data_IF_012196939112
#
_entry.id   IF_012196939112
#
_cell.length_a   1.000
_cell.length_b   1.000
_cell.length_c   1.000
_cell.angle_alpha   90.00
_cell.angle_beta   90.00
_cell.angle_gamma   90.00
#
_symmetry.space_group_name_H-M   'P 1'
#
loop_
_entity.id
_entity.type
_entity.pdbx_description
1 polymer ?
#
# COMPACT_ATOMS: atom_id res chain seq x y z
N UNK A 1 12.52 -18.98 23.40
CA UNK A 1 11.29 -18.32 23.39
C UNK A 1 11.65 -16.48 23.17
N UNK A 2 12.78 -16.04 24.23
CA UNK A 2 13.31 -14.97 24.11
C UNK A 2 14.02 -14.06 22.74
N UNK A 3 14.61 -15.03 22.20
CA UNK A 3 15.41 -14.82 20.70
C UNK A 3 13.86 -14.71 19.65
N UNK A 4 13.02 -15.52 19.92
CA UNK A 4 11.97 -15.53 18.89
C UNK A 4 10.96 -13.97 19.00
N UNK A 5 10.77 -13.85 20.07
CA UNK A 5 10.13 -12.95 20.45
C UNK A 5 10.79 -11.34 19.89
N UNK A 6 12.36 -11.48 20.36
CA UNK A 6 13.11 -10.31 19.88
C UNK A 6 12.82 -10.02 17.78
N UNK A 7 13.13 -11.33 17.35
CA UNK A 7 13.12 -11.24 15.50
C UNK A 7 11.81 -11.55 15.40
N UNK A 8 10.53 -11.60 16.20
CA UNK A 8 9.40 -11.40 15.68
C UNK A 8 9.37 -9.37 16.11
N UNK A 9 9.19 -9.36 17.08
CA UNK A 9 9.28 -7.91 17.16
C UNK A 9 9.95 -6.81 16.80
N UNK A 10 11.11 -7.09 15.32
CA UNK A 10 12.34 -6.41 14.90
C UNK A 10 11.70 -6.62 13.36
N UNK A 11 11.15 -7.92 12.75
CA UNK A 11 10.58 -8.08 11.86
C UNK A 11 8.84 -7.26 11.52
N UNK A 12 8.47 -7.02 12.76
CA UNK A 12 7.18 -6.78 12.39
C UNK A 12 7.03 -5.38 12.32
N UNK A 13 7.71 -4.68 13.16
CA UNK A 13 8.46 -3.50 13.13
C UNK A 13 8.81 -3.18 12.17
N UNK A 14 9.49 -3.90 11.41
CA UNK A 14 9.82 -3.83 9.62
C UNK A 14 8.94 -3.31 8.79
N UNK A 15 8.17 -4.47 9.10
CA UNK A 15 6.96 -4.17 8.43
C UNK A 15 5.99 -2.90 8.11
N UNK A 16 5.73 -2.48 9.61
CA UNK A 16 4.79 -1.53 10.35
C UNK A 16 5.40 0.09 9.43
N UNK A 17 7.04 -0.35 9.98
CA UNK A 17 7.89 0.78 9.15
C UNK A 17 8.17 0.94 7.65
N UNK A 18 7.86 -0.55 6.66
CA UNK A 18 7.62 -0.28 5.22
C UNK A 18 6.37 0.58 4.98
N UNK A 19 5.46 0.26 5.59
CA UNK A 19 3.81 0.50 5.57
C UNK A 19 3.84 1.90 5.23
N UNK A 20 4.80 2.87 6.40
CA UNK A 20 4.69 4.18 7.12
C UNK A 20 5.60 4.67 5.56
N UNK A 21 6.65 4.11 5.30
CA UNK A 21 7.12 5.09 4.51
C UNK A 21 6.50 4.89 3.04
N UNK A 22 5.94 3.78 2.53
CA UNK A 22 5.66 3.38 1.05
C UNK A 22 4.11 4.51 1.07
N UNK A 23 3.39 4.59 2.44
CA UNK A 23 1.84 5.09 2.18
C UNK A 23 2.65 6.56 2.60
N UNK A 24 3.25 7.17 3.06
CA UNK A 24 3.39 8.62 3.08
C UNK A 24 4.15 9.19 2.14
N UNK A 25 4.90 8.60 1.57
CA UNK A 25 6.21 8.65 0.35
C UNK A 25 4.67 8.75 -0.69
N UNK A 26 3.77 7.68 -0.98
CA UNK A 26 2.41 7.96 -2.06
C UNK A 26 2.15 8.98 -1.63
N UNK A 27 1.65 9.45 -0.87
CA UNK A 27 0.53 10.90 -0.21
C UNK A 27 1.43 11.91 -0.84
N UNK A 28 2.74 11.46 0.15
CA UNK A 28 3.95 13.18 -0.82
C UNK A 28 4.18 13.29 -2.35
N UNK A 29 3.87 12.29 -2.75
CA UNK A 29 4.20 11.79 -4.63
C UNK A 29 3.09 12.35 -5.40
N UNK A 30 1.94 12.39 -4.31
CA UNK A 30 0.61 12.80 -5.70
C UNK A 30 0.55 14.30 -5.17
N UNK A 31 1.18 14.78 -4.33
CA UNK A 31 0.99 16.28 -3.64
C UNK A 31 1.62 16.81 -4.40
N UNK A 32 2.95 16.49 -4.73
CA UNK A 32 4.29 17.00 -5.71
C UNK A 32 3.57 16.83 -7.43
N UNK A 33 3.31 15.54 -7.80
CA UNK A 33 2.60 15.47 -9.02
C UNK A 33 1.40 16.67 -8.98
N UNK A 34 1.10 16.84 -8.33
CA UNK A 34 -0.09 17.36 -8.49
C UNK A 34 0.02 19.37 -8.58
N UNK A 35 1.67 19.35 -7.45
CA UNK A 35 1.97 20.61 -7.65
C UNK A 35 2.34 21.34 -9.33
N UNK A 36 3.11 19.80 -9.59
CA UNK A 36 3.98 20.14 -11.03
C UNK A 36 2.82 20.10 -11.86
N UNK A 37 1.49 19.56 -12.12
CA UNK A 37 0.51 19.88 -13.04
C UNK A 37 0.36 21.36 -13.22
N UNK A 38 0.25 21.57 -11.85
CA UNK A 38 -0.19 23.07 -11.81
C UNK A 38 0.76 24.13 -12.15
N UNK A 39 2.20 23.39 -11.76
CA UNK A 39 2.69 24.83 -12.78
C UNK A 39 3.37 24.59 -14.04
N UNK A 40 3.62 23.18 -14.67
CA UNK A 40 3.28 22.87 -16.10
C UNK A 40 2.16 23.58 -16.91
N UNK A 41 1.06 23.75 -16.13
CA UNK A 41 -0.15 24.22 -17.07
C UNK A 41 0.18 26.58 -16.97
N UNK A 42 1.06 26.62 -15.75
CA UNK A 42 1.09 28.26 -15.81
C UNK A 42 2.47 28.34 -16.62
N UNK A 43 3.35 27.32 -17.06
CA UNK A 43 4.50 27.68 -17.58
C UNK A 43 4.23 27.61 -19.38
N UNK A 44 3.20 26.49 -19.76
CA UNK A 44 2.73 26.96 -21.18
C UNK A 44 1.69 27.98 -21.43
N UNK A 45 1.20 28.71 -20.63
CA UNK A 45 0.02 30.08 -20.75
C UNK A 45 1.30 30.86 -20.91
N UNK A 46 2.29 31.06 -19.95
CA UNK A 46 3.26 31.88 -20.43
C UNK A 46 4.31 31.82 -21.40
N UNK A 47 4.89 30.34 -22.19
CA UNK A 47 5.07 30.19 -23.21
C UNK A 47 4.20 30.58 -24.58
N UNK A 48 3.25 30.54 -24.42
CA UNK A 48 2.36 30.92 -25.36
C UNK A 48 1.68 32.53 -25.56
N UNK A 49 1.94 33.35 -24.18
CA UNK A 49 2.46 34.55 -24.41
C UNK A 49 3.06 35.27 -24.88
N UNK A 50 4.41 34.83 -24.37
CA UNK A 50 6.07 35.68 -24.48
C UNK A 50 6.64 34.84 -26.05
N UNK A 51 6.07 33.52 -26.25
CA UNK A 51 6.74 33.31 -27.30
C UNK A 51 8.33 32.12 -26.80
N UNK A 52 8.73 32.55 -25.63
CA UNK A 52 9.62 31.73 -25.25
C UNK A 52 9.41 30.36 -24.52
N UNK A 53 9.80 29.31 -25.24
CA UNK A 53 9.87 28.12 -24.55
C UNK A 53 10.86 27.88 -23.55
N UNK A 54 10.29 28.05 -22.13
CA UNK A 54 11.64 27.78 -20.92
C UNK A 54 12.07 26.11 -21.10
N UNK A 55 13.02 25.59 -21.89
CA UNK A 55 13.45 24.41 -21.56
C UNK A 55 14.40 24.53 -19.70
N UNK A 56 13.62 24.43 -18.73
CA UNK A 56 14.31 24.70 -17.61
C UNK A 56 14.40 22.92 -16.83
N UNK A 57 15.58 22.81 -16.65
CA UNK A 57 16.27 22.03 -15.83
C UNK A 57 15.17 21.01 -14.77
N UNK A 58 15.61 20.33 -13.77
CA UNK A 58 15.03 19.64 -12.52
C UNK A 58 15.16 20.72 -11.91
N UNK A 59 13.17 21.50 -11.60
CA UNK A 59 13.07 21.95 -10.55
C UNK A 59 13.09 21.51 -9.56
N UNK A 60 12.56 22.07 -8.29
CA UNK A 60 13.21 21.40 -6.46
C UNK A 60 11.68 20.42 -6.46
N UNK A 61 10.57 20.55 -7.36
CA UNK A 61 9.11 20.23 -6.95
C UNK A 61 9.41 18.35 -7.35
N UNK A 62 10.13 18.56 -9.16
CA UNK A 62 10.81 17.03 -9.67
C UNK A 62 11.54 16.57 -8.80
N UNK A 63 12.65 17.19 -8.05
CA UNK A 63 13.62 16.45 -7.36
C UNK A 63 12.75 15.95 -6.43
N UNK A 64 12.06 16.51 -5.41
CA UNK A 64 11.01 15.92 -4.41
C UNK A 64 10.56 14.84 -4.94
N UNK A 65 9.77 14.94 -6.35
CA UNK A 65 8.78 13.94 -6.40
C UNK A 65 9.59 12.35 -6.94
N UNK A 66 11.11 12.40 -7.14
CA UNK A 66 11.61 11.36 -7.49
C UNK A 66 12.15 10.94 -6.04
N UNK A 67 12.84 12.05 -5.18
CA UNK A 67 12.75 11.13 -3.84
C UNK A 67 11.59 10.52 -3.14
N UNK A 68 10.27 10.85 -3.25
CA UNK A 68 9.11 10.08 -2.84
C UNK A 68 9.32 8.81 -3.71
N UNK A 69 9.09 9.06 -5.01
CA UNK A 69 9.00 7.80 -5.83
C UNK A 69 10.23 6.93 -5.60
N UNK A 70 11.09 7.39 -5.33
CA UNK A 70 12.32 6.15 -4.72
C UNK A 70 12.11 5.61 -3.16
N UNK A 71 11.09 6.50 -2.35
CA UNK A 71 11.09 6.07 -1.15
C UNK A 71 10.18 4.76 -1.16
N UNK A 72 8.76 5.21 -1.80
CA UNK A 72 7.81 4.26 -2.10
C UNK A 72 8.56 3.00 -2.90
N UNK A 73 9.81 3.15 -3.57
CA UNK A 73 9.89 1.98 -4.00
C UNK A 73 11.29 1.07 -2.58
N UNK A 74 11.23 1.55 -2.06
CA UNK A 74 12.40 1.02 -0.97
C UNK A 74 11.41 0.87 0.18
N UNK A 75 10.25 1.31 0.36
CA UNK A 75 9.37 1.41 1.37
C UNK A 75 8.32 -0.33 0.73
N UNK A 76 8.37 -0.22 -0.46
CA UNK A 76 7.55 -1.72 -0.76
C UNK A 76 8.90 -2.95 -0.81
N UNK A 77 10.12 -2.40 -1.28
CA UNK A 77 11.28 -3.73 -1.12
C UNK A 77 11.21 -3.79 0.42
N UNK A 78 11.36 -2.92 1.20
CA UNK A 78 11.47 -3.10 2.55
C UNK A 78 10.35 -4.15 2.96
N UNK A 79 9.36 -3.93 2.62
CA UNK A 79 7.60 -4.62 3.07
C UNK A 79 7.98 -6.36 2.64
N UNK A 80 7.89 -6.50 1.15
CA UNK A 80 8.69 -7.78 0.38
C UNK A 80 9.61 -8.33 1.58
N UNK A 81 10.81 -7.67 1.86
CA UNK A 81 11.77 -8.56 2.54
C UNK A 81 11.01 -9.06 3.73
N UNK A 82 10.29 -7.87 4.53
CA UNK A 82 9.90 -8.37 5.83
C UNK A 82 8.68 -9.26 5.88
N UNK A 83 8.18 -9.76 4.65
CA UNK A 83 7.01 -10.74 4.83
C UNK A 83 7.91 -11.90 4.80
N UNK A 84 8.89 -12.28 3.68
CA UNK A 84 9.62 -13.46 3.24
C UNK A 84 10.23 -13.86 4.94
N UNK A 85 10.75 -12.80 5.56
CA UNK A 85 11.50 -13.22 7.00
C UNK A 85 9.87 -13.41 8.09
N UNK A 86 9.12 -13.22 8.01
CA UNK A 86 7.34 -12.76 8.83
C UNK A 86 6.66 -14.35 8.78
N UNK A 87 6.69 -15.03 7.11
CA UNK A 87 6.55 -16.18 6.95
C UNK A 87 7.40 -17.52 7.61
N UNK A 88 8.26 -16.78 7.86
CA UNK A 88 9.13 -17.84 8.52
C UNK A 88 9.02 -17.97 10.11
N UNK A 89 7.96 -16.87 10.40
CA UNK A 89 8.24 -16.85 11.88
C UNK A 89 6.26 -17.36 12.78
N UNK A 90 5.55 -17.65 11.89
CA UNK A 90 4.43 -17.81 12.14
C UNK A 90 4.22 -19.62 12.07
N UNK A 91 2.97 -20.20 12.61
CA UNK A 91 2.72 -21.15 12.20
C UNK A 91 2.51 -21.83 10.84
N UNK A 92 3.00 -22.73 10.48
CA UNK A 92 3.10 -23.15 9.09
C UNK A 92 1.77 -23.10 8.53
N UNK A 93 1.05 -23.23 9.28
CA UNK A 93 -0.91 -23.22 9.07
C UNK A 93 -0.82 -21.81 8.35
N UNK A 94 -0.82 -20.87 8.74
CA UNK A 94 -0.62 -19.53 8.85
C UNK A 94 0.44 -18.78 7.19
N UNK A 95 1.57 -19.25 7.49
CA UNK A 95 2.43 -19.30 6.68
C UNK A 95 2.71 -19.19 4.69
N UNK A 96 1.58 -20.10 4.36
CA UNK A 96 1.01 -20.05 3.15
C UNK A 96 0.16 -18.67 3.00
N UNK A 97 -0.56 -18.12 3.78
CA UNK A 97 -1.29 -16.89 3.76
C UNK A 97 -0.93 -15.46 3.76
N UNK A 98 0.53 -15.55 4.73
CA UNK A 98 1.76 -14.56 4.77
C UNK A 98 2.53 -14.35 3.38
N UNK A 99 2.65 -15.83 2.30
CA UNK A 99 3.21 -15.75 1.00
C UNK A 99 2.19 -15.29 0.28
N UNK A 100 0.78 -15.44 0.44
CA UNK A 100 -0.11 -14.65 -0.14
C UNK A 100 -0.26 -13.30 -0.33
N UNK A 101 -0.12 -12.70 0.72
CA UNK A 101 0.67 -11.26 1.07
C UNK A 101 1.35 -10.91 -0.52
N UNK A 102 2.24 -11.11 0.17
CA UNK A 102 3.66 -11.05 -0.59
C UNK A 102 3.62 -11.15 -2.22
N UNK A 103 3.23 -12.64 -2.40
CA UNK A 103 2.61 -12.48 -3.96
C UNK A 103 1.62 -11.81 -4.79
N UNK A 104 0.76 -11.27 -3.84
CA UNK A 104 0.03 -9.95 -4.16
C UNK A 104 0.59 -8.81 -4.32
N UNK A 105 1.24 -8.34 -3.10
CA UNK A 105 1.80 -6.99 -3.50
C UNK A 105 2.79 -6.63 -4.72
N UNK A 106 3.25 -8.18 -5.14
CA UNK A 106 4.02 -8.38 -6.17
C UNK A 106 3.66 -8.21 -7.22
N UNK A 107 2.33 -8.83 -7.58
CA UNK A 107 1.39 -8.77 -8.58
C UNK A 107 0.80 -7.60 -8.76
N UNK A 108 0.60 -6.80 -7.51
CA UNK A 108 -0.06 -5.43 -7.59
C UNK A 108 0.65 -4.22 -8.43
N UNK A 109 2.24 -4.74 -8.08
CA UNK A 109 3.58 -3.85 -8.56
C UNK A 109 3.09 -3.97 -9.90
N UNK A 110 3.54 -5.09 -10.19
CA UNK A 110 3.19 -5.51 -11.87
C UNK A 110 2.17 -5.10 -12.48
N UNK A 111 0.93 -5.00 -11.82
CA UNK A 111 -0.53 -4.98 -12.72
C UNK A 111 -0.24 -3.36 -12.61
N UNK A 112 0.01 -2.90 -11.76
CA UNK A 112 0.84 -1.25 -11.55
C UNK A 112 1.48 -0.93 -13.69
N UNK A 113 2.49 -1.55 -13.25
CA UNK A 113 2.95 -1.26 -14.34
C UNK A 113 2.96 -1.62 -15.81
N UNK A 114 2.20 -2.26 -15.92
CA UNK A 114 1.40 -2.95 -16.79
C UNK A 114 0.44 -2.17 -17.36
N UNK A 115 -0.26 -1.49 -16.42
CA UNK A 115 -1.64 -0.74 -16.53
C UNK A 115 -0.77 0.73 -17.07
N UNK A 116 0.33 1.17 -17.19
CA UNK A 116 0.50 2.29 -18.22
C UNK A 116 0.90 1.65 -19.27
N UNK A 117 0.93 0.74 -19.83
CA UNK A 117 1.68 0.85 -21.52
C UNK A 117 -0.06 0.42 -22.17
N UNK A 118 -0.17 1.43 -23.47
CA UNK A 118 -1.37 1.11 -24.16
C UNK A 118 -1.33 -0.08 -24.34
N UNK A 119 -2.42 -0.70 -25.03
CA UNK A 119 -3.07 -1.44 -25.60
C UNK A 119 -3.29 -2.74 -24.85
N UNK A 120 -2.23 -3.18 -23.64
CA UNK A 120 -1.76 -3.99 -22.53
C UNK A 120 -2.57 -3.68 -20.96
N UNK A 121 -2.95 -2.63 -21.16
CA UNK A 121 -3.54 -2.54 -19.83
C UNK A 121 -4.16 -3.58 -19.16
N UNK A 122 -5.34 -3.59 -19.92
CA UNK A 122 -6.39 -4.37 -19.81
C UNK A 122 -5.52 -5.90 -18.60
N UNK A 123 -4.65 -6.19 -19.17
CA UNK A 123 -3.99 -7.61 -18.65
C UNK A 123 -3.36 -7.16 -16.98
N UNK A 124 -2.78 -5.75 -17.04
CA UNK A 124 -2.92 -4.89 -16.05
C UNK A 124 -3.66 -4.74 -14.85
N UNK A 125 -4.83 -4.46 -15.05
CA UNK A 125 -6.25 -4.40 -14.37
C UNK A 125 -6.28 -5.78 -13.55
N UNK A 126 -6.68 -6.66 -14.61
CA UNK A 126 -6.90 -8.42 -14.74
C UNK A 126 -5.86 -8.37 -13.11
N UNK A 127 -4.95 -8.59 -13.34
CA UNK A 127 -3.59 -8.90 -12.36
C UNK A 127 -3.57 -8.33 -10.98
N UNK A 128 -4.12 -6.59 -10.85
CA UNK A 128 -4.22 -5.87 -9.86
C UNK A 128 -5.81 -6.55 -9.37
N UNK A 129 -6.79 -7.10 -9.99
CA UNK A 129 -7.98 -7.46 -8.98
C UNK A 129 -7.98 -8.99 -8.52
N UNK A 130 -7.24 -9.67 -9.14
CA UNK A 130 -6.28 -11.33 -8.84
C UNK A 130 -5.89 -10.97 -7.76
N UNK A 131 -4.57 -9.99 -7.72
CA UNK A 131 -3.99 -9.70 -6.34
C UNK A 131 -4.48 -9.27 -4.96
N UNK A 132 -5.80 -8.42 -5.54
CA UNK A 132 -6.69 -7.62 -4.51
C UNK A 132 -7.53 -9.20 -4.32
N UNK A 133 -8.12 -9.78 -4.58
CA UNK A 133 -8.76 -10.72 -4.14
C UNK A 133 -7.82 -11.59 -3.12
N UNK A 134 -6.28 -11.71 -4.06
CA UNK A 134 -5.38 -12.79 -2.75
C UNK A 134 -5.81 -11.84 -1.89
N UNK A 135 -5.37 -10.78 -1.68
CA UNK A 135 -5.06 -9.97 -0.21
C UNK A 135 -6.34 -9.99 0.42
N UNK A 136 -7.60 -10.16 0.22
CA UNK A 136 -8.87 -9.97 0.77
C UNK A 136 -9.00 -11.69 1.27
N UNK A 137 -8.50 -12.73 0.62
CA UNK A 137 -8.71 -13.88 0.82
C UNK A 137 -7.44 -14.21 2.03
N UNK A 138 -6.50 -13.74 2.28
CA UNK A 138 -5.63 -14.10 2.89
C UNK A 138 -5.68 -13.05 4.39
N UNK A 139 -5.96 -12.16 4.48
CA UNK A 139 -6.42 -11.31 5.84
C UNK A 139 -7.90 -11.86 6.05
N UNK A 140 -8.36 -12.48 5.15
CA UNK A 140 -10.03 -12.98 6.14
C UNK A 140 -9.56 -14.26 6.72
N UNK A 141 -8.49 -15.05 6.22
CA UNK A 141 -7.88 -16.34 6.68
C UNK A 141 -7.54 -15.75 8.17
N UNK A 142 -6.47 -14.72 8.08
CA UNK A 142 -5.44 -14.55 9.28
C UNK A 142 -6.24 -14.15 10.35
N UNK A 143 -7.48 -13.36 10.20
CA UNK A 143 -8.16 -12.86 11.53
C UNK A 143 -8.97 -13.68 11.89
N UNK A 144 -8.82 -14.56 11.13
CA UNK A 144 -9.56 -15.85 11.97
C UNK A 144 -9.19 -17.36 12.18
N UNK A 145 -7.64 -16.80 12.24
CA UNK A 145 -6.83 -17.89 12.51
C UNK A 145 -6.21 -18.85 14.17
N UNK A 146 -6.90 -19.98 14.58
CA UNK A 146 -6.78 -19.91 16.01
C UNK A 146 -4.69 -20.12 16.08
N UNK A 147 -3.65 -20.04 15.33
CA UNK A 147 -2.77 -20.56 15.39
C UNK A 147 -1.22 -18.46 15.74
N UNK A 148 -2.41 -17.50 15.03
CA UNK A 148 -1.65 -16.50 14.68
C UNK A 148 -2.34 -15.43 15.79
N UNK A 149 -0.97 -14.94 16.42
CA UNK A 149 -1.21 -14.36 17.80
C UNK A 149 -2.65 -13.24 17.66
N UNK A 150 -3.32 -12.92 18.80
CA UNK A 150 -4.87 -12.19 18.96
C UNK A 150 -4.44 -10.76 18.72
N UNK A 151 -3.22 -10.54 19.25
CA UNK A 151 -3.03 -8.69 18.43
C UNK A 151 -2.83 -9.04 17.21
N UNK A 152 -2.08 -9.93 16.43
CA UNK A 152 -1.64 -9.92 15.03
C UNK A 152 -3.48 -10.10 13.75
N UNK A 153 -4.09 -10.78 14.95
CA UNK A 153 -5.29 -11.15 14.59
C UNK A 153 -6.86 -9.78 14.77
N UNK A 154 -6.16 -9.56 15.59
CA UNK A 154 -7.20 -7.81 15.54
C UNK A 154 -6.66 -6.66 14.63
N UNK A 155 -4.82 -7.11 14.25
CA UNK A 155 -4.32 -6.12 12.98
C UNK A 155 -4.66 -6.54 11.42
N UNK A 156 -4.61 -8.12 11.54
CA UNK A 156 -5.30 -8.43 10.27
C UNK A 156 -6.74 -8.27 9.66
N UNK A 157 -7.72 -8.21 10.82
CA UNK A 157 -8.67 -7.47 10.77
C UNK A 157 -9.41 -6.42 10.23
N UNK A 158 -8.32 -6.01 10.78
CA UNK A 158 -8.44 -3.94 10.49
C UNK A 158 -8.07 -4.08 9.04
N UNK A 159 -6.59 -4.42 8.28
CA UNK A 159 -6.69 -4.90 7.27
C UNK A 159 -7.66 -5.27 6.21
N UNK A 160 -8.22 -6.30 6.88
CA UNK A 160 -9.41 -7.20 5.99
C UNK A 160 -10.83 -5.76 5.94
N UNK A 161 -11.32 -5.12 6.87
CA UNK A 161 -12.41 -4.70 6.98
C UNK A 161 -12.00 -3.22 6.22
N UNK A 162 -10.65 -2.30 6.28
CA UNK A 162 -10.42 -1.52 5.14
C UNK A 162 -10.52 -1.95 3.96
N UNK A 163 -10.27 -3.52 3.48
CA UNK A 163 -10.27 -3.46 1.97
C UNK A 163 -12.00 -3.44 1.90
N UNK A 164 -12.63 -4.21 2.73
CA UNK A 164 -13.79 -3.70 2.44
C UNK A 164 -14.88 -2.40 2.66
N UNK A 165 -14.18 -1.74 2.90
CA UNK A 165 -14.45 -0.68 3.16
C UNK A 165 -14.19 0.26 1.61
N UNK A 166 -12.72 -0.35 1.36
CA UNK A 166 -12.84 0.08 -0.24
C UNK A 166 -13.56 0.09 -1.20
N UNK A 167 -13.99 -1.77 -1.34
CA UNK A 167 -15.13 -2.10 -1.98
C UNK A 167 -16.56 -1.30 -1.91
N UNK A 168 -16.87 -0.95 -0.64
CA UNK A 168 -18.04 -0.35 -0.69
C UNK A 168 -17.90 1.29 -1.29
N UNK A 169 -16.62 2.03 -0.87
CA UNK A 169 -16.46 3.10 -1.39
C UNK A 169 -15.89 3.10 -3.15
N UNK A 170 -15.50 1.76 -3.47
CA UNK A 170 -16.37 2.04 -5.37
C UNK A 170 -17.19 1.89 -5.51
N UNK A 171 -18.13 0.88 -5.19
CA UNK A 171 -19.45 0.31 -5.44
C UNK A 171 -20.22 2.05 -5.21
N UNK A 172 -20.21 2.83 -4.05
CA UNK A 172 -21.04 4.21 -3.79
C UNK A 172 -20.22 5.21 -4.68
N UNK A 173 -19.03 5.16 -5.15
CA UNK A 173 -18.48 6.11 -5.62
C UNK A 173 -18.97 6.34 -6.90
N UNK A 174 -20.13 5.58 -7.59
CA UNK A 174 -20.63 5.66 -8.96
C UNK A 174 -21.72 6.53 -8.90
N UNK A 175 -22.61 6.76 -7.40
CA UNK A 175 -23.17 7.75 -7.18
C UNK A 175 -23.06 9.18 -7.49
N UNK A 176 -23.30 9.77 -8.82
CA UNK A 176 -22.75 11.08 -8.86
C UNK A 176 -23.10 12.37 -7.64
N UNK A 177 -21.86 13.43 -7.59
CA UNK A 177 -22.13 14.04 -6.21
C UNK A 177 -22.14 13.36 -4.80
N UNK A 178 -22.21 12.60 -4.21
CA UNK A 178 -22.37 12.42 -3.07
C UNK A 178 -21.92 10.82 -2.95
N UNK A 179 -21.89 10.02 -4.28
CA UNK A 179 -20.65 8.68 -4.10
C UNK A 179 -19.37 9.39 -3.79
N UNK A 180 -18.57 10.29 -4.53
CA UNK A 180 -17.45 10.77 -4.11
C UNK A 180 -17.12 11.26 -3.03
N UNK A 181 -18.06 11.94 -2.41
CA UNK A 181 -17.88 12.42 -0.81
C UNK A 181 -17.60 11.26 0.08
N UNK A 182 -18.79 10.11 -0.09
CA UNK A 182 -18.79 8.84 0.70
C UNK A 182 -17.64 8.17 0.57
N UNK A 183 -16.85 8.25 -0.95
CA UNK A 183 -15.94 7.37 -1.30
C UNK A 183 -14.42 8.06 -0.48
N UNK A 184 -14.38 9.59 -0.51
CA UNK A 184 -13.47 9.91 0.18
C UNK A 184 -13.43 9.59 1.34
N UNK A 185 -14.30 9.90 1.84
CA UNK A 185 -14.05 9.65 3.74
C UNK A 185 -14.01 7.86 4.04
N UNK A 186 -14.81 6.73 3.36
CA UNK A 186 -14.46 5.74 3.49
C UNK A 186 -12.88 5.16 3.27
N UNK A 187 -12.65 5.72 2.04
CA UNK A 187 -10.96 5.75 1.90
C UNK A 187 -9.59 6.28 2.80
N UNK A 188 -10.27 7.48 3.43
CA UNK A 188 -9.71 8.11 4.83
C UNK A 188 -9.59 6.83 5.77
N UNK A 189 -11.00 6.92 6.29
CA UNK A 189 -10.92 5.57 7.54
C UNK A 189 -10.29 4.63 6.89
N UNK A 190 -10.23 3.98 5.50
CA UNK A 190 -9.60 2.90 5.42
C UNK A 190 -8.17 2.61 5.30
N UNK A 191 -7.58 3.89 4.83
CA UNK A 191 -6.04 4.55 5.16
C UNK A 191 -5.50 4.42 6.67
N UNK A 192 -6.76 5.10 7.53
CA UNK A 192 -5.48 4.74 9.02
C UNK A 192 -6.52 3.36 9.37
N UNK A 193 -7.29 2.94 9.29
CA UNK A 193 -7.30 1.05 9.55
C UNK A 193 -6.19 0.19 8.84
N UNK A 194 -5.53 0.36 7.77
CA UNK A 194 -4.40 -0.08 7.58
C UNK A 194 -3.40 0.33 8.01
N UNK A 195 -3.22 1.04 8.46
CA UNK A 195 -1.82 1.93 9.20
C UNK A 195 -1.90 1.21 10.93
N UNK A 196 -2.68 1.58 11.21
CA UNK A 196 -3.46 0.72 12.70
C UNK A 196 -3.67 -0.75 12.74
N UNK A 197 -3.75 -1.50 11.26
CA UNK A 197 -4.00 -2.89 11.40
C UNK A 197 -2.42 -3.15 11.76
N UNK A 198 -1.39 -3.06 10.68
CA UNK A 198 -0.16 -3.42 10.61
C UNK A 198 0.49 -2.71 12.27
N UNK A 199 0.46 -1.63 12.40
CA UNK A 199 0.75 -1.34 14.01
C UNK A 199 0.31 -2.08 15.10
N UNK A 200 -1.01 -3.03 15.07
CA UNK A 200 -0.96 -4.10 15.90
C UNK A 200 -0.44 -5.28 15.90
N UNK A 201 -0.02 -5.24 14.36
CA UNK A 201 0.68 -6.80 13.94
C UNK A 201 2.22 -6.52 14.72
N UNK A 202 2.49 -5.33 14.72
CA UNK A 202 4.02 -4.78 15.30
C UNK A 202 4.27 -4.91 17.16
N UNK A 203 2.59 -4.09 17.69
CA UNK A 203 2.65 -4.49 18.91
C UNK A 203 2.51 -5.66 19.40
N UNK A 204 2.31 -6.70 18.59
CA UNK A 204 1.69 -8.52 19.00
C UNK A 204 3.14 -8.92 19.67
N UNK A 205 2.39 -10.06 20.34
CA UNK A 205 3.36 -10.91 21.16
C UNK A 205 3.71 -12.04 19.85
N UNK A 206 4.99 -12.55 19.58
CA UNK A 206 5.18 -13.72 19.13
C UNK A 206 4.25 -14.84 18.68
N UNK A 207 4.08 -15.92 18.01
CA UNK A 207 2.89 -17.23 18.15
C UNK A 207 3.64 -17.79 18.95
N UNK A 208 2.77 -18.33 20.26
CA UNK A 208 3.13 -19.26 21.24
C UNK A 208 4.54 -20.24 20.24
N UNK A 209 5.61 -20.72 21.27
CA UNK A 209 6.48 -21.26 20.97
C UNK A 209 5.61 -23.07 20.63
N UNK A 210 6.08 -23.71 19.95
CA UNK A 210 5.50 -25.14 19.52
C UNK A 210 6.50 -25.75 20.84
#
# INVERSE_FOLDING_TARGET
>A
MENLQQSWKQTTANLYKAVLIYTVAGIASSVFSFILAITATASVIAALSSGEVSTGGLGLWSLLNIAATVAIVYGYWLFIKSLDLFKGMVDPLDAPRIGSIRTATILSLVGVVLACIPLIGIVGGIINLVAWIMLLIAYSNLKDSATFPEGARKGASKIFVAMILGVIGWVVGWIPIVGSVIALILSIVAFFMILTGWKCIADSEAPAAR
#
